data_IF_763734412778
#
_entry.id   IF_763734412778
#
_cell.length_a   1.000
_cell.length_b   1.000
_cell.length_c   1.000
_cell.angle_alpha   90.00
_cell.angle_beta   90.00
_cell.angle_gamma   90.00
#
_symmetry.space_group_name_H-M   'P 1'
#
loop_
_entity.id
_entity.type
_entity.pdbx_description
1 polymer ?
#
# COMPACT_ATOMS: atom_id res chain seq x y z
N UNK A 1 20.96 -16.69 8.54
CA UNK A 1 20.56 -15.66 9.45
C UNK A 1 21.93 -15.10 10.47
N UNK A 2 22.72 -14.32 10.10
CA UNK A 2 23.89 -14.49 11.19
C UNK A 2 24.17 -12.73 11.71
N UNK A 3 23.40 -11.80 11.91
CA UNK A 3 23.04 -10.46 12.42
C UNK A 3 22.71 -10.39 13.85
N UNK A 4 23.10 -9.89 14.58
CA UNK A 4 22.99 -9.63 16.17
C UNK A 4 23.27 -8.16 16.67
N UNK A 5 22.48 -7.46 16.12
CA UNK A 5 22.63 -6.15 17.12
C UNK A 5 21.83 -6.03 17.45
N UNK A 6 21.78 -5.48 18.83
CA UNK A 6 20.29 -5.45 20.25
C UNK A 6 19.65 -4.23 19.85
N UNK A 7 20.27 -3.22 19.28
CA UNK A 7 19.68 -1.95 19.45
C UNK A 7 18.72 -1.42 18.09
N UNK A 8 18.45 -2.57 17.32
CA UNK A 8 17.30 -2.45 15.86
C UNK A 8 16.12 -1.37 16.38
N UNK A 9 16.02 -0.26 15.58
CA UNK A 9 14.66 0.54 15.88
C UNK A 9 13.60 0.19 14.79
N UNK A 10 13.99 -0.26 14.13
CA UNK A 10 13.05 -0.36 12.55
C UNK A 10 13.49 -1.59 11.64
N UNK A 11 12.30 -2.58 11.78
CA UNK A 11 12.75 -3.46 10.41
C UNK A 11 11.14 -3.37 9.01
N UNK A 12 11.99 -2.92 8.38
CA UNK A 12 10.38 -2.38 7.23
C UNK A 12 10.53 -3.19 5.94
N UNK A 13 9.48 -4.33 5.92
CA UNK A 13 9.61 -4.82 4.68
C UNK A 13 8.72 -4.30 3.33
N UNK A 14 9.54 -4.29 2.62
CA UNK A 14 8.97 -3.61 0.92
C UNK A 14 8.51 -4.72 0.07
N UNK A 15 7.12 -4.96 0.34
CA UNK A 15 6.35 -5.86 -0.01
C UNK A 15 6.27 -6.87 1.05
N UNK A 16 4.58 -7.26 0.50
CA UNK A 16 4.67 -8.98 1.46
C UNK A 16 5.83 -9.80 1.63
N UNK A 17 6.10 -10.26 3.02
CA UNK A 17 6.83 -11.26 3.40
C UNK A 17 6.30 -12.48 2.44
N UNK A 18 7.16 -13.50 2.37
CA UNK A 18 6.73 -14.65 1.85
C UNK A 18 5.84 -15.38 2.80
N UNK A 19 6.31 -15.83 4.20
CA UNK A 19 5.69 -16.19 5.30
C UNK A 19 5.06 -15.62 6.40
N UNK A 20 4.57 -15.55 6.91
CA UNK A 20 4.43 -15.28 8.79
C UNK A 20 5.21 -15.32 9.56
N UNK A 21 5.91 -16.97 9.50
CA UNK A 21 7.14 -17.19 10.48
C UNK A 21 8.40 -16.67 10.07
N UNK A 22 8.63 -16.27 8.77
CA UNK A 22 9.38 -15.36 8.10
C UNK A 22 9.28 -13.78 8.71
N UNK A 23 8.53 -13.16 8.25
CA UNK A 23 7.92 -12.00 8.80
C UNK A 23 8.14 -11.96 10.37
N UNK A 24 7.70 -13.18 11.12
CA UNK A 24 8.02 -13.00 12.61
C UNK A 24 9.65 -12.49 13.12
N UNK A 25 10.17 -14.37 12.29
CA UNK A 25 11.57 -14.40 12.33
C UNK A 25 12.84 -12.95 12.09
N UNK A 26 12.28 -12.34 10.97
CA UNK A 26 12.52 -11.02 10.67
C UNK A 26 12.55 -9.85 11.60
N UNK A 27 10.92 -9.32 11.41
CA UNK A 27 10.60 -8.41 12.73
C UNK A 27 10.93 -8.79 13.99
N UNK A 28 11.21 -9.77 14.36
CA UNK A 28 11.99 -9.96 16.04
C UNK A 28 13.04 -9.90 16.29
N UNK A 29 13.78 -9.50 15.07
CA UNK A 29 15.29 -8.37 15.61
C UNK A 29 15.10 -7.46 15.70
N UNK A 30 14.19 -6.66 15.79
CA UNK A 30 13.71 -5.35 16.42
C UNK A 30 13.96 -5.36 18.04
N UNK A 31 14.59 -4.42 18.37
CA UNK A 31 13.94 -3.97 19.98
C UNK A 31 14.70 -5.44 20.81
N UNK A 32 15.61 -6.29 20.41
CA UNK A 32 16.65 -6.86 21.86
C UNK A 32 17.22 -6.27 22.79
N UNK A 33 17.12 -5.23 22.82
CA UNK A 33 17.52 -4.18 23.66
C UNK A 33 16.91 -3.87 24.81
N UNK A 34 15.59 -4.77 24.87
CA UNK A 34 14.09 -4.43 25.60
C UNK A 34 13.70 -2.88 24.89
N UNK A 35 13.95 -2.27 24.67
CA UNK A 35 13.29 -0.65 24.22
C UNK A 35 12.12 -0.92 23.05
N UNK A 36 11.24 0.11 22.96
CA UNK A 36 10.44 -0.10 21.43
C UNK A 36 11.08 0.00 20.46
N UNK A 37 10.69 -0.73 19.17
CA UNK A 37 11.29 -0.60 18.11
C UNK A 37 9.25 -1.01 17.16
N UNK A 38 9.99 -1.00 15.83
CA UNK A 38 8.71 -0.89 15.22
C UNK A 38 9.05 -2.05 14.15
N UNK A 39 7.87 -3.09 13.96
CA UNK A 39 7.65 -3.61 12.76
C UNK A 39 6.92 -2.98 11.35
N UNK A 40 7.25 -2.93 10.20
CA UNK A 40 6.57 -2.07 9.12
C UNK A 40 6.55 -2.90 7.88
N UNK A 41 5.19 -3.32 7.45
CA UNK A 41 5.22 -3.58 6.43
C UNK A 41 4.75 -2.89 5.08
N UNK A 42 5.22 -2.52 4.44
CA UNK A 42 4.93 -1.94 3.28
C UNK A 42 4.06 -2.78 1.94
N UNK A 43 3.04 -2.69 1.52
CA UNK A 43 2.30 -3.04 0.80
C UNK A 43 1.36 -2.80 0.02
N UNK A 44 1.31 -2.95 -1.29
CA UNK A 44 0.09 -2.53 -1.85
C UNK A 44 -1.34 -3.80 -2.05
N UNK A 45 -2.60 -2.87 -1.88
CA UNK A 45 -3.55 -4.10 -1.65
C UNK A 45 -3.78 -5.11 -2.91
N UNK A 46 -3.51 -4.42 -4.28
CA UNK A 46 -3.01 -5.63 -5.38
C UNK A 46 -2.27 -6.55 -5.07
N UNK A 47 -1.17 -5.86 -4.66
CA UNK A 47 -0.30 -7.14 -4.74
C UNK A 47 0.13 -8.58 -3.23
N UNK A 48 -1.16 -8.17 -2.72
CA UNK A 48 -0.96 -9.31 -2.32
C UNK A 48 -1.66 -10.52 -3.30
N UNK A 49 -1.02 -11.22 -3.48
CA UNK A 49 -1.05 -12.30 -4.37
C UNK A 49 -1.21 -13.72 -3.37
N UNK A 50 -1.99 -14.34 -3.12
CA UNK A 50 -2.23 -15.59 -2.58
C UNK A 50 -1.22 -16.32 -3.10
N UNK A 51 -0.30 -16.76 -4.56
CA UNK A 51 0.80 -17.13 -4.79
C UNK A 51 2.19 -16.48 -4.17
N UNK A 52 2.29 -15.30 -3.93
CA UNK A 52 3.25 -14.80 -3.64
C UNK A 52 3.58 -14.79 -1.85
N UNK A 53 2.45 -15.26 -1.00
CA UNK A 53 2.81 -15.30 0.55
C UNK A 53 1.95 -16.53 0.68
N UNK A 54 1.82 -16.93 2.20
CA UNK A 54 1.04 -17.48 2.60
C UNK A 54 -0.05 -17.38 3.63
N UNK A 55 -1.12 -17.78 3.40
CA UNK A 55 -2.34 -17.82 3.81
C UNK A 55 -2.83 -17.11 4.71
N UNK A 56 -1.83 -17.27 6.36
CA UNK A 56 -1.82 -16.69 7.26
C UNK A 56 -1.00 -15.06 7.27
N UNK A 57 0.03 -14.76 6.52
CA UNK A 57 0.59 -13.75 6.25
C UNK A 57 -0.46 -13.32 5.19
N UNK A 58 -1.08 -13.19 4.56
CA UNK A 58 -2.15 -12.67 3.61
C UNK A 58 -3.14 -12.24 4.61
N UNK A 59 -3.81 -12.94 5.52
CA UNK A 59 -4.77 -12.41 6.44
C UNK A 59 -4.15 -11.95 7.33
N UNK A 60 -3.03 -11.48 7.86
CA UNK A 60 -2.49 -10.55 8.58
C UNK A 60 -2.43 -9.70 8.31
N UNK A 61 -1.75 -8.99 6.69
CA UNK A 61 -1.88 -7.84 5.99
C UNK A 61 -3.55 -7.34 6.18
N UNK A 62 -4.54 -7.92 5.99
CA UNK A 62 -5.99 -7.46 5.98
C UNK A 62 -6.77 -7.47 7.28
N UNK A 63 -5.90 -7.46 8.03
CA UNK A 63 -6.56 -7.56 9.50
C UNK A 63 -7.17 -6.82 10.07
N UNK A 64 -8.43 -6.62 10.42
CA UNK A 64 -8.97 -5.56 11.08
C UNK A 64 -9.10 -5.78 12.77
N UNK A 65 -8.41 -6.97 13.41
CA UNK A 65 -8.34 -6.87 14.66
C UNK A 65 -6.83 -6.51 15.39
N UNK A 66 -6.69 -6.89 16.58
CA UNK A 66 -5.31 -6.90 17.05
C UNK A 66 -4.16 -7.24 16.15
N UNK A 67 -3.19 -6.73 15.75
CA UNK A 67 -1.87 -7.17 15.34
C UNK A 67 -1.45 -8.49 16.08
N UNK A 68 -1.35 -7.85 17.45
CA UNK A 68 -0.26 -8.89 18.13
C UNK A 68 -1.61 -9.96 18.76
N UNK A 69 -2.70 -9.82 18.73
CA UNK A 69 -3.54 -11.18 18.78
C UNK A 69 -3.63 -11.74 18.10
N UNK A 70 -3.44 -11.62 17.19
CA UNK A 70 -3.42 -12.70 15.58
C UNK A 70 -2.26 -13.42 15.59
N UNK A 71 -0.91 -13.02 16.09
CA UNK A 71 -0.05 -12.93 16.47
C UNK A 71 0.44 -14.20 17.63
N UNK A 72 -0.10 -14.08 18.42
CA UNK A 72 -0.10 -15.00 19.61
C UNK A 72 -1.08 -15.91 19.24
N UNK A 73 -2.32 -15.61 18.63
CA UNK A 73 -2.91 -16.85 18.40
C UNK A 73 -2.58 -17.79 17.51
N UNK A 74 -1.62 -17.12 16.34
CA UNK A 74 -1.43 -18.77 15.52
C UNK A 74 -0.34 -18.86 15.71
N UNK A 75 0.70 -18.42 16.61
CA UNK A 75 2.01 -19.74 17.24
C UNK A 75 1.84 -19.91 18.86
N UNK A 76 1.09 -19.61 19.51
CA UNK A 76 0.45 -20.15 20.73
C UNK A 76 -0.95 -20.05 21.19
N UNK A 77 -2.00 -21.26 20.59
CA UNK A 77 -2.91 -21.11 20.72
C UNK A 77 -3.58 -21.59 21.86
N UNK A 78 -2.77 -22.25 22.62
CA UNK A 78 -3.23 -23.22 24.13
C UNK A 78 -2.61 -22.49 25.68
N UNK A 79 -2.00 -21.35 24.99
CA UNK A 79 -1.18 -20.49 26.09
C UNK A 79 -1.80 -18.91 26.34
N UNK A 80 -2.43 -18.82 25.72
CA UNK A 80 -3.27 -17.56 25.13
C UNK A 80 -4.03 -16.72 26.29
N UNK A 81 -3.57 -16.79 27.26
CA UNK A 81 -4.23 -15.76 28.35
C UNK A 81 -3.51 -14.06 27.53
N UNK A 82 -3.95 -13.40 27.13
CA UNK A 82 -3.91 -12.02 27.09
C UNK A 82 -4.57 -10.84 27.90
N UNK A 83 -3.13 -11.28 28.93
CA UNK A 83 -3.32 -9.89 29.67
C UNK A 83 -3.43 -8.47 29.09
N UNK A 84 -4.11 -7.61 29.88
CA UNK A 84 -4.55 -6.41 29.95
C UNK A 84 -3.45 -5.41 28.93
N UNK A 85 -3.58 -4.83 28.08
CA UNK A 85 -2.99 -4.02 26.80
C UNK A 85 -2.36 -3.22 27.53
N UNK A 86 -0.92 -3.27 28.10
CA UNK A 86 0.11 -2.40 28.29
C UNK A 86 0.62 -1.67 27.12
N UNK A 87 0.14 -0.15 27.13
CA UNK A 87 0.43 0.67 26.01
C UNK A 87 1.99 0.78 24.82
N UNK A 88 1.64 0.86 24.03
CA UNK A 88 3.17 0.91 22.77
C UNK A 88 1.87 -0.08 21.88
N UNK A 89 0.88 0.73 21.31
CA UNK A 89 -0.30 -0.43 20.54
C UNK A 89 0.61 -0.84 18.97
N UNK A 90 0.17 -1.60 18.44
CA UNK A 90 -0.44 -1.87 17.13
C UNK A 90 -1.41 -0.42 15.98
N UNK A 91 -0.73 -0.21 15.16
CA UNK A 91 -1.78 0.72 14.38
C UNK A 91 -3.21 0.63 14.15
N UNK A 92 -3.19 -0.92 14.50
CA UNK A 92 -4.97 -1.20 14.79
C UNK A 92 -5.41 -0.99 15.93
N UNK A 93 -4.73 -0.99 17.08
CA UNK A 93 -5.13 -0.83 18.50
C UNK A 93 -5.44 0.82 18.67
N UNK A 94 -4.14 1.27 18.18
CA UNK A 94 -3.75 2.81 18.54
C UNK A 94 -4.81 3.65 17.91
N UNK A 95 -5.43 3.26 17.02
CA UNK A 95 -7.24 3.68 16.57
C UNK A 95 -8.40 4.59 17.50
N UNK A 96 -8.10 3.24 18.55
CA UNK A 96 -8.98 3.11 20.10
C UNK A 96 -8.13 2.66 21.05
N UNK A 97 -7.10 3.63 20.92
CA UNK A 97 -6.23 4.26 22.73
C UNK A 97 -6.59 5.69 22.65
N UNK A 98 -6.86 5.84 23.55
CA UNK A 98 -7.22 7.36 24.44
C UNK A 98 -6.08 7.57 25.58
N UNK A 99 -5.10 7.25 25.52
CA UNK A 99 -3.66 7.37 25.89
C UNK A 99 -2.90 8.44 25.91
N UNK A 100 -2.41 8.91 26.79
CA UNK A 100 -1.48 10.10 26.66
C UNK A 100 -0.21 9.62 25.77
N UNK A 101 0.56 8.53 26.33
CA UNK A 101 2.00 8.26 25.93
C UNK A 101 2.17 7.38 25.25
N UNK A 102 0.89 6.87 24.58
CA UNK A 102 1.04 6.12 22.75
C UNK A 102 2.15 6.69 21.61
N UNK A 103 3.16 6.02 21.91
CA UNK A 103 4.22 6.47 20.83
C UNK A 103 3.72 6.73 19.64
N UNK A 104 3.12 6.15 18.76
CA UNK A 104 2.61 5.88 17.84
C UNK A 104 2.18 7.37 16.86
N UNK A 105 2.22 8.49 17.58
CA UNK A 105 2.23 9.71 17.25
C UNK A 105 3.59 10.13 17.15
N UNK A 106 4.57 9.78 17.35
CA UNK A 106 6.15 10.03 16.91
C UNK A 106 5.67 9.22 15.33
N UNK A 107 4.86 8.45 14.93
CA UNK A 107 4.94 7.80 13.44
C UNK A 107 4.49 8.60 12.42
N UNK A 108 3.39 8.96 13.05
CA UNK A 108 2.78 10.78 12.52
C UNK A 108 4.07 11.33 12.11
N UNK A 109 4.80 12.10 12.67
CA UNK A 109 6.02 13.36 12.33
C UNK A 109 6.88 12.15 11.08
N UNK A 110 7.29 10.84 10.88
CA UNK A 110 7.29 10.52 9.95
C UNK A 110 6.94 9.96 8.41
N UNK A 111 5.32 10.45 8.26
CA UNK A 111 4.27 10.82 7.52
C UNK A 111 3.22 11.66 7.96
N UNK A 112 3.64 12.77 8.01
CA UNK A 112 3.45 13.69 8.64
C UNK A 112 3.18 15.08 7.69
N UNK A 113 2.90 15.23 6.47
CA UNK A 113 1.64 16.58 6.74
C UNK A 113 0.55 16.20 5.28
N UNK A 114 1.24 16.06 3.97
CA UNK A 114 0.75 15.84 2.97
C UNK A 114 0.10 14.75 2.23
N UNK A 115 0.63 13.53 2.48
CA UNK A 115 -0.48 12.37 1.90
C UNK A 115 -1.62 12.46 2.72
N UNK A 116 -2.10 12.70 3.45
CA UNK A 116 -3.36 12.32 4.49
C UNK A 116 -4.73 13.10 3.88
N UNK A 117 -4.31 12.97 2.20
CA UNK A 117 -5.41 13.71 1.72
C UNK A 117 -6.44 12.72 1.35
N UNK A 118 -5.90 11.71 1.16
CA UNK A 118 -6.60 9.99 0.56
C UNK A 118 -6.86 9.03 1.14
N UNK A 119 -6.75 8.88 2.07
CA UNK A 119 -7.56 7.90 3.32
C UNK A 119 -8.99 8.42 3.99
N UNK A 120 -9.68 9.33 3.51
CA UNK A 120 -11.21 9.77 3.56
C UNK A 120 -11.83 8.14 2.98
N UNK A 121 -12.33 7.78 3.68
CA UNK A 121 -13.92 7.06 3.88
C UNK A 121 -14.54 7.97 2.59
N UNK A 122 -14.44 8.06 1.45
CA UNK A 122 -15.49 8.36 0.96
C UNK A 122 -16.77 7.41 0.54
N UNK A 123 -17.42 7.64 1.46
CA UNK A 123 -18.89 6.63 1.37
C UNK A 123 -19.15 6.63 -0.05
N UNK A 124 -19.28 5.46 -0.57
CA UNK A 124 -19.90 5.26 -2.17
C UNK A 124 -21.11 5.73 -2.47
N UNK A 125 -22.09 6.63 -1.56
CA UNK A 125 -23.07 7.73 -1.85
C UNK A 125 -22.78 8.60 -2.88
N UNK A 126 -21.50 9.52 -2.97
CA UNK A 126 -21.40 10.72 -3.55
C UNK A 126 -20.75 10.45 -4.86
N UNK A 127 -20.41 9.12 -5.38
CA UNK A 127 -19.39 9.70 -6.62
C UNK A 127 -20.57 9.42 -7.72
N UNK A 128 -20.44 10.84 -8.54
CA UNK A 128 -21.16 10.92 -9.49
C UNK A 128 -20.44 10.20 -10.86
N UNK A 129 -20.96 9.16 -11.56
CA UNK A 129 -20.75 8.45 -12.63
C UNK A 129 -21.38 8.77 -14.52
N UNK A 130 -20.32 9.32 -14.82
CA UNK A 130 -20.72 9.41 -16.36
C UNK A 130 -20.69 8.19 -17.16
N UNK A 131 -21.43 8.42 -18.42
CA UNK A 131 -21.67 7.58 -19.21
C UNK A 131 -21.04 7.46 -20.36
N UNK A 132 -19.44 6.14 -20.23
CA UNK A 132 -18.42 6.65 -21.24
C UNK A 132 -18.98 5.30 -22.51
N UNK A 133 -18.80 5.55 -23.75
CA UNK A 133 -19.17 4.57 -24.42
C UNK A 133 -17.89 3.44 -24.29
N UNK A 134 -17.85 2.59 -25.29
CA UNK A 134 -17.09 1.68 -25.58
C UNK A 134 -16.28 1.77 -26.57
N UNK A 135 -16.38 2.97 -27.61
CA UNK A 135 -15.44 3.52 -28.46
C UNK A 135 -14.87 4.73 -27.68
N UNK A 136 -15.29 5.61 -26.75
CA UNK A 136 -14.18 6.67 -25.95
C UNK A 136 -13.19 5.93 -24.92
N UNK A 137 -13.67 4.59 -24.42
CA UNK A 137 -12.77 3.78 -23.72
C UNK A 137 -11.65 3.47 -24.74
N UNK A 138 -11.84 2.82 -26.04
CA UNK A 138 -11.09 2.22 -26.90
C UNK A 138 -9.77 3.51 -27.44
N UNK A 139 -10.63 4.60 -27.00
CA UNK A 139 -9.73 6.07 -28.04
C UNK A 139 -8.78 6.14 -26.19
N UNK A 140 -9.17 6.16 -25.58
CA UNK A 140 -8.27 6.72 -23.87
C UNK A 140 -7.61 5.58 -23.88
N UNK A 141 -7.98 4.34 -24.02
CA UNK A 141 -7.15 3.24 -24.19
C UNK A 141 -5.67 3.27 -25.52
N UNK A 142 -5.86 3.60 -26.22
CA UNK A 142 -5.22 4.11 -27.27
C UNK A 142 -3.77 5.25 -26.99
N UNK A 143 -4.65 6.29 -26.61
CA UNK A 143 -3.74 7.19 -26.12
C UNK A 143 -2.65 6.86 -24.85
N UNK A 144 -3.31 6.23 -24.34
CA UNK A 144 -2.87 5.87 -22.65
C UNK A 144 -1.36 4.99 -23.43
N UNK A 145 -1.47 4.06 -24.09
CA UNK A 145 -0.58 2.88 -24.85
C UNK A 145 0.15 3.91 -25.81
N UNK A 146 0.11 4.65 -26.29
CA UNK A 146 1.13 5.84 -27.50
C UNK A 146 1.99 6.17 -25.93
N UNK A 147 1.07 7.31 -25.30
CA UNK A 147 2.24 7.73 -24.33
C UNK A 147 3.37 6.47 -23.54
N UNK A 148 2.94 5.34 -23.56
CA UNK A 148 3.89 4.67 -22.94
C UNK A 148 5.06 4.17 -23.58
N UNK A 149 4.41 3.71 -25.06
CA UNK A 149 5.71 4.00 -26.23
C UNK A 149 6.58 4.72 -26.22
N UNK A 150 6.12 5.74 -26.68
CA UNK A 150 6.56 7.06 -26.31
C UNK A 150 7.69 7.06 -24.73
N UNK A 151 7.43 6.78 -23.65
CA UNK A 151 8.08 7.15 -22.63
C UNK A 151 9.33 5.61 -22.38
N UNK A 152 8.62 4.65 -22.78
CA UNK A 152 9.75 3.50 -23.27
C UNK A 152 10.87 3.84 -24.44
N UNK A 153 10.15 4.55 -25.40
CA UNK A 153 11.75 4.59 -26.65
C UNK A 153 12.47 5.84 -26.02
N UNK A 154 11.89 6.41 -25.14
CA UNK A 154 13.03 7.47 -24.53
C UNK A 154 14.50 7.25 -23.21
N UNK A 155 14.14 6.02 -23.15
CA UNK A 155 14.59 4.98 -22.73
C UNK A 155 15.99 3.33 -23.03
N UNK A 156 16.69 3.31 -22.96
CA UNK A 156 17.72 2.43 -23.34
C UNK A 156 17.08 1.22 -21.97
N UNK A 157 16.24 0.77 -22.26
CA UNK A 157 15.85 -0.33 -20.90
C UNK A 157 16.27 -1.42 -21.13
N UNK A 158 18.12 -1.66 -21.28
CA UNK A 158 18.34 -3.22 -21.47
C UNK A 158 18.43 -4.14 -20.28
N UNK A 159 18.17 -3.77 -19.28
CA UNK A 159 18.04 -4.37 -17.74
C UNK A 159 17.17 -4.34 -16.11
N UNK A 160 16.09 -3.18 -16.50
CA UNK A 160 14.88 -3.06 -16.01
C UNK A 160 13.54 -3.32 -16.52
N UNK A 161 12.68 -3.69 -15.93
CA UNK A 161 11.38 -4.23 -16.26
C UNK A 161 10.54 -2.67 -16.22
N UNK A 162 10.37 -1.90 -17.78
CA UNK A 162 9.68 -1.04 -18.10
C UNK A 162 8.69 -0.32 -17.21
N UNK A 163 7.83 -1.19 -16.68
CA UNK A 163 6.69 -0.67 -15.43
C UNK A 163 7.44 -0.11 -14.47
N UNK A 164 8.37 -0.69 -13.77
CA UNK A 164 9.02 0.66 -12.70
C UNK A 164 9.85 1.43 -13.07
N UNK A 165 10.31 2.12 -14.41
CA UNK A 165 10.94 2.95 -14.70
C UNK A 165 9.96 4.15 -15.14
N UNK A 166 8.97 3.58 -15.98
CA UNK A 166 7.71 4.44 -16.27
C UNK A 166 6.63 5.12 -15.43
N UNK A 167 6.54 4.10 -14.39
CA UNK A 167 5.43 4.31 -13.35
C UNK A 167 3.82 4.16 -14.13
N UNK A 168 4.22 3.66 -15.21
CA UNK A 168 2.82 3.43 -16.28
C UNK A 168 3.37 1.89 -16.96
N UNK A 169 2.09 1.14 -16.91
CA UNK A 169 1.75 -0.46 -17.34
C UNK A 169 0.92 -0.64 -17.77
N UNK A 170 0.73 -1.72 -18.79
CA UNK A 170 -0.41 -2.31 -19.44
C UNK A 170 -1.73 -2.04 -18.60
N UNK A 171 -1.29 -2.99 -17.26
CA UNK A 171 -2.04 -3.14 -16.38
C UNK A 171 -3.10 -2.02 -15.61
N UNK A 172 -2.15 -0.65 -14.73
CA UNK A 172 -2.60 0.36 -14.51
C UNK A 172 -3.59 1.14 -16.03
N UNK A 173 -2.82 0.94 -17.10
CA UNK A 173 -3.87 1.66 -18.35
C UNK A 173 -5.40 0.68 -18.36
N UNK A 174 -5.31 -0.25 -18.37
CA UNK A 174 -6.43 -1.05 -18.05
C UNK A 174 -7.32 -0.75 -17.04
N UNK A 175 -6.67 -0.52 -15.89
CA UNK A 175 -7.39 0.08 -14.50
C UNK A 175 -8.30 0.80 -14.71
N UNK A 176 -6.81 2.55 -15.24
CA UNK A 176 -7.57 3.56 -15.49
C UNK A 176 -8.98 3.63 -16.56
N UNK A 177 -9.03 2.57 -17.58
CA UNK A 177 -9.95 2.48 -18.50
C UNK A 177 -11.22 2.05 -18.18
N UNK A 178 -10.93 1.45 -17.44
CA UNK A 178 -12.20 0.28 -16.39
C UNK A 178 -12.98 1.69 -15.25
N UNK A 179 -11.92 1.95 -14.73
CA UNK A 179 -12.55 3.11 -13.75
C UNK A 179 -12.92 4.44 -14.53
N UNK A 180 -12.49 5.15 -15.67
CA UNK A 180 -12.71 6.31 -16.39
C UNK A 180 -14.55 6.99 -16.14
N UNK A 181 -15.41 5.97 -15.55
CA UNK A 181 -16.60 6.13 -15.41
C UNK A 181 -16.97 7.30 -14.11
N UNK A 182 -15.91 7.45 -13.24
CA UNK A 182 -15.45 8.31 -11.78
C UNK A 182 -14.08 8.75 -11.92
N UNK A 183 -13.66 8.88 -13.01
CA UNK A 183 -12.16 10.23 -12.97
C UNK A 183 -12.56 10.96 -13.60
N UNK A 184 -12.54 11.97 -12.56
CA UNK A 184 -12.76 13.58 -12.98
C UNK A 184 -11.57 14.54 -12.67
N UNK A 185 -11.01 14.68 -11.57
CA UNK A 185 -9.32 14.97 -11.14
C UNK A 185 -8.37 14.55 -11.35
N UNK A 186 -7.30 15.55 -10.82
CA UNK A 186 -5.94 14.81 -10.42
C UNK A 186 -5.92 13.87 -9.52
N UNK A 187 -6.94 13.90 -7.96
CA UNK A 187 -6.67 13.21 -7.17
C UNK A 187 -7.73 12.01 -7.30
N UNK A 188 -8.09 11.45 -8.25
CA UNK A 188 -8.94 10.35 -8.71
C UNK A 188 -7.84 9.56 -9.23
N UNK A 189 -6.74 9.88 -9.47
CA UNK A 189 -5.80 9.27 -10.63
C UNK A 189 -4.20 9.45 -9.31
N UNK A 190 -3.75 10.94 -8.86
CA UNK A 190 -2.83 10.80 -7.98
C UNK A 190 -3.05 9.64 -7.05
N UNK A 191 -1.92 8.98 -6.64
CA UNK A 191 -2.02 8.11 -5.24
C UNK A 191 -2.41 6.45 -5.52
N UNK A 192 -3.28 6.84 -6.75
CA UNK A 192 -5.03 5.35 -7.15
C UNK A 192 -4.10 4.80 -7.74
N UNK A 193 -4.01 5.37 -8.80
CA UNK A 193 -3.36 4.54 -10.12
C UNK A 193 -1.89 4.99 -10.60
N UNK A 194 -1.65 6.02 -10.29
CA UNK A 194 -0.03 6.64 -10.80
C UNK A 194 0.63 7.50 -9.25
N UNK A 195 1.38 7.60 -9.20
CA UNK A 195 2.35 8.57 -8.03
C UNK A 195 3.57 9.08 -8.57
N UNK A 196 3.16 9.44 -9.93
CA UNK A 196 3.87 10.82 -10.41
C UNK A 196 3.24 11.54 -11.15
N UNK A 197 3.33 13.01 -10.50
CA UNK A 197 2.31 13.87 -10.45
C UNK A 197 2.48 14.76 -11.94
N UNK A 198 3.66 14.50 -12.16
CA UNK A 198 3.41 15.03 -14.04
C UNK A 198 2.56 13.94 -14.93
N UNK A 199 3.19 13.09 -14.52
CA UNK A 199 2.44 12.04 -15.46
C UNK A 199 0.51 11.81 -15.36
N UNK A 200 0.10 11.87 -13.92
CA UNK A 200 -0.87 12.27 -13.46
C UNK A 200 -1.73 13.52 -14.25
N UNK A 201 -0.87 14.38 -14.18
CA UNK A 201 -1.55 15.44 -15.01
C UNK A 201 -1.71 15.23 -16.75
N UNK A 202 -0.92 14.69 -17.45
CA UNK A 202 -0.66 14.20 -19.01
C UNK A 202 -1.81 13.18 -18.90
N UNK A 203 -2.09 11.96 -17.84
CA UNK A 203 -3.14 11.09 -18.10
C UNK A 203 -4.45 12.07 -18.47
N UNK A 204 -4.83 13.25 -17.15
CA UNK A 204 -6.03 13.55 -17.12
C UNK A 204 -6.53 14.36 -18.31
N UNK A 205 -5.13 15.27 -18.71
CA UNK A 205 -5.40 15.42 -19.98
C UNK A 205 -5.78 14.77 -20.93
N UNK A 206 -5.40 13.93 -21.26
CA UNK A 206 -5.81 12.35 -22.32
C UNK A 206 -7.12 12.33 -21.92
N UNK A 207 -7.57 11.95 -21.25
CA UNK A 207 -9.07 11.37 -20.30
C UNK A 207 -9.89 12.56 -20.91
N UNK A 208 -9.15 14.08 -20.62
CA UNK A 208 -10.41 15.22 -21.62
C UNK A 208 -10.44 15.73 -22.48
N UNK A 209 -9.65 15.11 -23.21
CA UNK A 209 -9.63 15.31 -24.88
C UNK A 209 -10.71 14.45 -25.32
N UNK A 210 -10.95 13.07 -24.38
CA UNK A 210 -11.99 12.24 -25.17
C UNK A 210 -12.96 12.03 -24.78
N UNK A 211 -13.71 12.86 -23.39
CA UNK A 211 -15.06 12.97 -22.65
C UNK A 211 -15.17 14.23 -22.68
#
# INVERSE_FOLDING_TARGET
MGINVPDIRYVIHWGVPRSLNGFMQESGRAGRDGNAAFSIVYYHNMNISVSATNVPMHDYCKLKLCRRQFLIMHFTPEESKTGKIIHQCCDICSKLCSCSDCNINSFGFILDKEDHAMASMCDESDKQYRNVTTQQRVQIKTALNELLYDMISNYDCTLINSDVITGLSEKIICEIVNNVHYIYDFGDIYQVFIYDKKLTDTVLTIINNVL
#
